data_IF_502819163543
#
_entry.id   IF_502819163543
#
_cell.length_a   1.000
_cell.length_b   1.000
_cell.length_c   1.000
_cell.angle_alpha   90.00
_cell.angle_beta   90.00
_cell.angle_gamma   90.00
#
_symmetry.space_group_name_H-M   'P 1'
#
loop_
_entity.id
_entity.type
_entity.pdbx_description
1 polymer ?
#
# COMPACT_ATOMS: atom_id res chain seq x y z
N UNK A 1 24.36 21.31 3.17
CA UNK A 1 22.75 21.58 3.23
C UNK A 1 22.39 21.59 2.08
N UNK A 2 21.81 22.66 1.47
CA UNK A 2 21.42 23.23 0.47
C UNK A 2 21.93 22.33 -0.67
N UNK A 3 23.50 22.68 -1.21
CA UNK A 3 24.05 21.65 -2.27
C UNK A 3 23.77 20.59 -2.47
N UNK A 4 23.51 19.64 -1.27
CA UNK A 4 23.43 18.22 -1.28
C UNK A 4 22.08 17.88 -1.56
N UNK A 5 20.91 18.38 -1.18
CA UNK A 5 19.65 18.15 -1.20
C UNK A 5 19.15 18.59 -2.81
N UNK A 6 19.88 19.52 -3.20
CA UNK A 6 19.76 19.59 -4.84
C UNK A 6 20.48 18.47 -5.61
N UNK A 7 21.59 18.36 -5.10
CA UNK A 7 22.15 16.70 -5.89
C UNK A 7 21.42 15.73 -5.56
N UNK A 8 20.92 15.48 -4.32
CA UNK A 8 20.19 14.46 -3.96
C UNK A 8 18.84 14.69 -5.17
N UNK A 9 17.83 15.41 -5.28
CA UNK A 9 16.83 15.87 -5.61
C UNK A 9 17.05 15.23 -7.22
N UNK A 10 18.14 15.80 -7.81
CA UNK A 10 18.63 15.52 -9.30
C UNK A 10 18.90 13.78 -9.72
N UNK A 11 19.46 13.01 -8.60
CA UNK A 11 19.50 11.71 -8.84
C UNK A 11 17.84 10.99 -8.65
N UNK A 12 16.92 11.78 -8.33
CA UNK A 12 15.55 10.92 -8.33
C UNK A 12 15.49 10.43 -9.74
N UNK A 13 14.50 9.47 -10.34
CA UNK A 13 13.81 8.53 -9.39
C UNK A 13 15.54 7.88 -8.58
N UNK A 14 14.83 7.30 -7.36
CA UNK A 14 15.95 6.24 -7.11
C UNK A 14 14.98 5.24 -6.60
N UNK A 15 16.25 4.10 -6.72
CA UNK A 15 15.15 2.63 -6.23
C UNK A 15 16.67 1.89 -5.58
N UNK A 16 16.59 1.07 -4.57
CA UNK A 16 17.88 0.05 -4.29
C UNK A 16 17.40 0.14 -2.69
N UNK A 17 18.64 -0.40 -2.09
CA UNK A 17 18.87 -0.81 -0.98
C UNK A 17 18.45 0.16 0.39
N UNK A 18 18.41 0.53 1.49
CA UNK A 18 18.13 1.45 2.37
C UNK A 18 19.63 2.41 2.21
N UNK A 19 20.61 1.50 2.05
CA UNK A 19 22.49 1.69 2.46
C UNK A 19 22.62 2.94 0.85
N UNK A 20 22.04 2.86 0.12
CA UNK A 20 22.56 4.00 -1.05
C UNK A 20 21.09 5.09 -0.98
N UNK A 21 20.21 5.51 -0.43
CA UNK A 21 19.36 6.21 0.25
C UNK A 21 19.73 7.75 -0.37
N UNK A 22 19.08 8.18 -1.36
CA UNK A 22 19.34 9.57 -1.64
C UNK A 22 19.70 10.38 0.26
N UNK A 23 20.41 11.54 -0.04
CA UNK A 23 20.64 12.15 1.18
C UNK A 23 19.25 13.53 1.47
N UNK A 24 18.12 12.97 1.58
CA UNK A 24 16.75 13.35 1.55
C UNK A 24 16.16 13.01 3.04
N UNK A 25 15.70 14.14 3.80
CA UNK A 25 15.12 14.07 4.65
C UNK A 25 13.92 12.87 4.47
N UNK A 26 13.71 11.28 4.41
CA UNK A 26 13.11 10.53 4.36
C UNK A 26 12.96 9.44 5.67
N UNK A 27 12.00 8.66 5.74
CA UNK A 27 11.51 7.95 6.63
C UNK A 27 12.95 6.93 6.85
N UNK A 28 12.89 6.65 8.01
CA UNK A 28 12.43 7.21 9.72
C UNK A 28 12.99 8.47 10.21
N UNK A 29 13.61 9.08 9.47
CA UNK A 29 14.34 10.73 9.64
C UNK A 29 12.81 11.89 9.47
N UNK A 30 13.40 12.68 10.40
CA UNK A 30 12.32 13.63 10.48
C UNK A 30 11.89 14.73 9.19
N UNK A 31 10.95 14.29 8.50
CA UNK A 31 10.45 15.39 7.21
C UNK A 31 9.68 16.44 7.78
N UNK A 32 10.10 17.37 6.70
CA UNK A 32 9.43 18.67 7.00
C UNK A 32 8.25 18.61 7.23
N UNK A 33 6.92 19.36 7.86
CA UNK A 33 5.64 19.26 7.89
C UNK A 33 4.88 19.64 6.43
N UNK A 34 5.77 20.93 5.95
CA UNK A 34 5.55 21.43 4.35
C UNK A 34 7.06 21.47 3.56
N UNK A 35 6.57 21.12 2.19
CA UNK A 35 7.81 21.33 1.32
C UNK A 35 6.71 21.74 -0.39
N UNK A 36 7.77 22.80 -0.53
CA UNK A 36 7.32 22.60 -2.09
C UNK A 36 5.88 23.52 -2.17
N UNK A 37 5.46 24.00 -1.27
CA UNK A 37 3.84 24.58 -1.48
C UNK A 37 3.03 23.52 -0.84
N UNK A 38 3.56 22.25 -0.79
CA UNK A 38 2.52 20.86 -0.36
C UNK A 38 2.87 20.71 1.08
N UNK A 39 1.67 20.36 1.92
CA UNK A 39 1.16 18.91 2.61
C UNK A 39 2.30 18.37 2.71
N UNK A 40 2.89 17.63 3.90
CA UNK A 40 3.62 16.31 4.09
C UNK A 40 2.01 15.18 3.83
N UNK A 41 1.97 14.09 2.84
CA UNK A 41 1.56 13.10 2.93
C UNK A 41 2.02 11.86 3.85
N UNK A 42 1.49 11.00 4.09
CA UNK A 42 1.98 9.96 4.56
C UNK A 42 1.10 8.95 4.88
N UNK A 43 1.11 7.42 4.79
CA UNK A 43 0.57 6.51 4.94
C UNK A 43 1.22 5.39 5.19
N UNK A 44 0.57 4.36 6.37
CA UNK A 44 0.95 2.92 6.33
C UNK A 44 -0.82 2.39 5.79
N UNK A 45 0.15 1.37 4.80
CA UNK A 45 -1.60 0.55 4.19
C UNK A 45 -1.05 -1.11 4.50
N UNK A 46 -0.99 -1.70 5.09
CA UNK A 46 -1.72 -3.55 4.90
C UNK A 46 -2.96 -4.17 4.22
N UNK A 47 -2.37 -4.84 3.45
CA UNK A 47 -3.37 -5.76 3.06
C UNK A 47 -3.05 -7.09 3.04
N UNK A 48 -4.44 -7.95 4.17
CA UNK A 48 -4.54 -9.26 4.08
C UNK A 48 -5.34 -10.32 3.29
N UNK A 49 -5.06 -11.27 2.66
CA UNK A 49 -5.56 -11.96 1.79
C UNK A 49 -5.74 -13.51 1.82
N UNK A 50 -6.88 -13.73 1.62
CA UNK A 50 -7.25 -15.83 2.21
C UNK A 50 -8.55 -15.98 1.70
N UNK A 51 -8.89 -17.17 1.62
CA UNK A 51 -9.97 -17.76 1.24
C UNK A 51 -10.97 -17.11 1.83
N UNK A 52 -11.03 -17.06 3.18
CA UNK A 52 -12.06 -16.67 4.11
C UNK A 52 -12.19 -15.26 4.06
N UNK A 53 -11.37 -14.46 4.12
CA UNK A 53 -11.19 -13.34 4.55
C UNK A 53 -10.42 -12.34 3.83
N UNK A 54 -10.78 -11.41 2.88
CA UNK A 54 -10.14 -10.15 2.83
C UNK A 54 -9.68 -9.12 3.65
N UNK A 55 -9.01 -8.56 4.29
CA UNK A 55 -8.55 -7.08 5.16
C UNK A 55 -7.81 -6.40 4.25
N UNK A 56 -7.96 -5.41 4.35
CA UNK A 56 -6.87 -4.25 4.38
C UNK A 56 -7.65 -3.01 5.45
N UNK A 57 -5.81 -2.26 5.70
CA UNK A 57 -6.33 -1.12 6.92
C UNK A 57 -5.56 -0.49 6.47
N UNK A 58 -5.73 1.06 7.13
CA UNK A 58 -5.09 2.20 7.17
C UNK A 58 -4.59 3.17 8.06
N UNK A 59 -3.52 4.12 7.95
CA UNK A 59 -3.34 4.99 8.93
C UNK A 59 -2.79 6.03 7.91
N UNK A 60 -3.14 7.29 7.50
CA UNK A 60 -3.26 8.14 6.74
C UNK A 60 -2.93 9.53 7.47
N UNK A 61 -1.85 10.53 7.46
CA UNK A 61 -1.86 11.86 7.95
C UNK A 61 -1.43 12.50 6.83
N UNK A 62 -2.32 13.86 7.00
CA UNK A 62 -2.45 14.49 5.79
C UNK A 62 -1.39 16.21 6.41
N UNK A 63 -0.66 16.72 6.73
CA UNK A 63 0.10 17.46 7.58
C UNK A 63 -0.63 17.63 9.20
N UNK A 64 -1.56 18.23 9.80
CA UNK A 64 -2.17 18.22 11.04
C UNK A 64 -3.21 17.54 11.34
N UNK A 65 -3.75 17.01 9.92
CA UNK A 65 -5.23 16.13 9.73
C UNK A 65 -4.85 14.64 9.70
N UNK A 66 -5.49 13.21 10.49
CA UNK A 66 -5.40 12.31 9.46
C UNK A 66 -6.82 11.54 9.49
N UNK A 67 -6.67 10.54 8.72
CA UNK A 67 -7.90 9.13 8.58
C UNK A 67 -7.28 7.94 9.34
N UNK A 68 -8.31 6.91 9.59
CA UNK A 68 -7.99 5.78 9.39
C UNK A 68 -8.96 5.37 8.72
N UNK A 69 -8.82 3.97 7.78
CA UNK A 69 -9.55 3.34 7.28
C UNK A 69 -9.54 1.92 7.50
N UNK A 70 -10.35 0.69 7.46
CA UNK A 70 -10.61 -0.44 7.28
C UNK A 70 -11.76 -1.00 6.59
N UNK A 71 -11.36 -2.20 5.83
CA UNK A 71 -12.69 -2.82 5.41
C UNK A 71 -12.26 -4.48 5.31
N UNK A 72 -13.18 -5.63 5.93
CA UNK A 72 -13.42 -6.67 5.91
C UNK A 72 -14.19 -7.52 4.82
N UNK A 73 -13.58 -8.23 3.59
CA UNK A 73 -14.61 -9.06 3.15
C UNK A 73 -14.98 -10.63 3.80
N UNK A 74 -15.74 -10.50 4.47
CA UNK A 74 -16.08 -12.02 4.63
C UNK A 74 -16.17 -12.41 3.29
N UNK A 75 -15.66 -13.50 2.91
CA UNK A 75 -15.91 -14.50 1.20
C UNK A 75 -16.69 -15.47 1.51
N UNK A 76 -17.26 -15.69 2.57
CA UNK A 76 -18.45 -16.98 2.84
C UNK A 76 -19.58 -16.27 2.42
N UNK A 77 -19.44 -14.82 3.40
CA UNK A 77 -21.24 -14.45 3.15
C UNK A 77 -21.22 -13.56 1.56
N UNK A 78 -20.03 -13.24 1.53
CA UNK A 78 -20.06 -12.07 0.12
C UNK A 78 -20.39 -10.39 1.14
N UNK A 79 -20.60 -10.48 2.35
CA UNK A 79 -20.15 -8.99 2.93
C UNK A 79 -19.14 -8.60 3.34
N UNK A 80 -19.22 -7.37 2.83
CA UNK A 80 -17.81 -6.64 3.04
C UNK A 80 -18.44 -5.27 4.72
N UNK A 81 -17.17 -5.24 5.37
CA UNK A 81 -17.87 -4.58 6.35
C UNK A 81 -16.10 -3.47 6.74
N UNK A 82 -16.78 -2.22 6.05
CA UNK A 82 -15.44 -1.44 6.63
C UNK A 82 -16.28 0.04 7.59
N UNK A 83 -14.82 0.57 7.81
CA UNK A 83 -15.29 2.10 8.44
C UNK A 83 -14.06 3.09 8.14
N UNK A 84 -14.33 4.54 7.99
CA UNK A 84 -13.27 5.70 7.81
C UNK A 84 -13.77 6.52 8.83
N UNK A 85 -12.82 6.48 9.42
CA UNK A 85 -12.52 7.51 10.72
C UNK A 85 -11.69 8.57 10.12
N UNK A 86 -12.49 10.04 10.22
CA UNK A 86 -11.70 11.22 10.11
C UNK A 86 -11.02 11.87 11.35
N UNK A 87 -9.40 12.10 11.49
CA UNK A 87 -9.04 12.41 12.74
C UNK A 87 -8.74 14.30 12.94
N UNK A 88 -8.59 14.41 13.71
CA UNK A 88 -8.56 15.82 13.76
C UNK A 88 -6.87 15.89 14.99
N UNK A 89 -6.15 16.63 15.02
CA UNK A 89 -5.22 16.78 15.87
C UNK A 89 -4.75 16.06 17.30
N UNK A 90 -3.97 15.27 17.42
CA UNK A 90 -4.03 14.38 18.55
C UNK A 90 -4.78 13.69 18.91
N UNK A 91 -5.85 13.35 17.76
CA UNK A 91 -6.40 12.09 17.76
C UNK A 91 -5.97 10.92 17.48
N UNK A 92 -6.49 9.38 18.22
CA UNK A 92 -6.05 8.26 17.60
C UNK A 92 -7.16 8.03 17.29
N UNK A 93 -7.15 7.08 15.46
CA UNK A 93 -7.87 6.53 15.14
C UNK A 93 -8.28 4.91 15.30
N UNK A 94 -9.00 4.18 14.55
CA UNK A 94 -8.83 2.98 14.73
C UNK A 94 -7.81 2.14 14.43
N UNK A 95 -7.09 2.48 13.36
CA UNK A 95 -6.06 1.68 12.97
C UNK A 95 -4.85 2.21 13.70
N UNK A 96 -3.84 1.74 13.77
CA UNK A 96 -2.71 1.71 14.18
C UNK A 96 -1.18 0.76 14.37
N UNK A 97 -0.37 0.88 14.04
CA UNK A 97 1.08 -0.03 14.59
C UNK A 97 1.52 -0.07 15.25
N UNK A 98 1.77 -1.03 16.43
CA UNK A 98 2.83 -1.08 17.56
C UNK A 98 3.97 -2.41 17.42
N UNK A 99 4.91 -2.32 18.04
CA UNK A 99 5.74 -3.08 18.23
C UNK A 99 5.17 -4.01 19.55
N UNK A 100 5.49 -5.23 19.01
CA UNK A 100 5.64 -6.39 20.00
C UNK A 100 5.04 -6.14 21.43
N UNK A 101 5.95 -4.88 22.02
CA UNK A 101 5.95 -4.35 23.48
C UNK A 101 4.99 -3.29 23.15
N UNK A 102 3.98 -3.30 22.60
CA UNK A 102 2.88 -1.93 22.64
C UNK A 102 2.77 -0.79 22.21
N UNK A 103 4.35 -0.26 22.27
CA UNK A 103 5.24 1.11 21.53
C UNK A 103 4.68 1.13 20.25
N UNK A 104 3.82 2.46 20.26
CA UNK A 104 3.69 2.75 18.82
C UNK A 104 4.80 2.73 17.63
N UNK A 105 4.85 2.19 16.47
CA UNK A 105 6.07 2.38 15.87
C UNK A 105 5.65 3.45 14.97
N UNK A 106 6.97 3.93 14.35
CA UNK A 106 6.91 4.77 13.12
C UNK A 106 7.43 4.72 11.67
N UNK A 107 7.02 4.79 10.49
CA UNK A 107 7.70 4.62 9.52
C UNK A 107 8.75 4.50 9.00
N UNK A 108 9.21 3.96 8.05
CA UNK A 108 11.18 3.48 7.86
C UNK A 108 11.38 2.74 8.85
N UNK A 109 11.04 2.84 9.68
CA UNK A 109 12.42 1.49 10.64
C UNK A 109 11.62 -0.25 10.35
N UNK A 110 12.95 -0.91 10.58
CA UNK A 110 13.13 -2.28 9.95
C UNK A 110 13.43 -3.44 11.04
N UNK A 111 13.07 -4.31 11.18
CA UNK A 111 13.55 -5.51 11.84
C UNK A 111 13.22 -5.76 13.17
N UNK A 112 12.13 -5.62 13.33
CA UNK A 112 11.28 -5.27 14.34
C UNK A 112 9.42 -6.70 13.92
N UNK A 113 8.90 -6.91 14.88
CA UNK A 113 8.04 -7.84 15.03
C UNK A 113 7.06 -6.33 15.38
N UNK A 114 6.34 -6.30 14.27
CA UNK A 114 5.49 -5.23 14.37
C UNK A 114 3.95 -5.65 14.53
N UNK A 115 2.86 -5.34 14.73
CA UNK A 115 1.56 -5.71 14.64
C UNK A 115 0.34 -4.38 14.10
N UNK A 116 -0.02 -4.64 13.22
CA UNK A 116 -1.11 -3.59 12.67
C UNK A 116 -2.88 -4.09 13.92
N UNK A 117 -3.15 -3.06 14.32
CA UNK A 117 -4.54 -3.37 15.55
C UNK A 117 -5.65 -2.61 14.30
N UNK A 118 -6.53 -3.41 14.65
CA UNK A 118 -7.96 -3.00 14.02
C UNK A 118 -9.17 -2.62 15.73
N UNK A 119 -9.37 -1.68 15.71
CA UNK A 119 -10.08 -1.24 16.95
C UNK A 119 -11.29 -0.19 17.09
N UNK A 120 -12.27 -0.94 16.09
CA UNK A 120 -13.86 -0.39 16.18
C UNK A 120 -14.81 -1.18 16.39
N UNK A 121 -16.21 -1.15 16.45
CA UNK A 121 -17.27 -1.21 17.13
C UNK A 121 -17.53 -2.50 16.69
N UNK A 122 -17.91 -2.69 15.21
CA UNK A 122 -18.11 -3.31 14.69
C UNK A 122 -16.82 -4.48 14.08
N UNK A 123 -15.51 -4.03 14.16
CA UNK A 123 -14.19 -5.04 14.03
C UNK A 123 -13.49 -4.75 14.90
N UNK A 124 -12.57 -6.06 15.48
CA UNK A 124 -11.03 -5.36 16.65
C UNK A 124 -10.46 -6.68 15.89
N UNK A 125 -9.09 -6.58 14.87
CA UNK A 125 -8.80 -7.20 14.48
C UNK A 125 -6.98 -6.72 15.21
N UNK A 126 -6.39 -7.77 15.16
CA UNK A 126 -4.59 -7.96 15.38
C UNK A 126 -3.98 -8.95 14.05
N UNK A 127 -3.19 -7.62 13.73
CA UNK A 127 -2.52 -8.49 12.42
C UNK A 127 -1.02 -8.41 12.59
N UNK A 128 -0.51 -10.04 12.75
CA UNK A 128 0.80 -10.30 13.51
C UNK A 128 1.96 -10.78 12.21
N UNK A 129 2.88 -9.70 12.12
CA UNK A 129 3.70 -10.12 10.80
C UNK A 129 4.84 -10.85 10.92
N UNK A 130 4.10 -12.55 10.75
CA UNK A 130 5.09 -13.54 11.18
C UNK A 130 6.46 -13.46 10.38
N UNK A 131 6.49 -13.17 9.27
CA UNK A 131 7.53 -13.50 7.98
C UNK A 131 7.50 -12.01 7.23
N UNK A 132 8.09 -11.52 6.57
CA UNK A 132 8.22 -10.62 5.92
C UNK A 132 9.39 -10.28 4.18
N UNK A 133 9.24 -10.30 3.45
CA UNK A 133 10.05 -10.54 2.35
C UNK A 133 10.66 -9.20 2.36
N UNK A 134 11.63 -8.91 0.92
CA UNK A 134 12.26 -7.71 0.72
C UNK A 134 11.47 -6.88 0.67
N UNK A 135 11.82 -5.77 0.83
CA UNK A 135 11.46 -4.14 0.87
C UNK A 135 11.70 -3.41 -0.76
N UNK A 136 10.90 -3.62 -1.58
CA UNK A 136 11.19 -2.76 -2.81
C UNK A 136 11.02 -1.09 -2.34
N UNK A 137 12.17 -0.56 -2.07
CA UNK A 137 11.90 1.29 -1.52
C UNK A 137 12.56 1.77 -2.67
N UNK A 138 11.85 3.23 -3.11
CA UNK A 138 11.68 3.84 -4.61
C UNK A 138 11.53 5.53 -3.51
N UNK A 139 12.22 6.35 -3.94
CA UNK A 139 12.14 8.13 -4.25
C UNK A 139 11.98 8.93 -5.26
N UNK A 140 10.65 9.15 -5.59
CA UNK A 140 10.00 9.65 -6.79
C UNK A 140 10.34 10.87 -6.63
N UNK A 141 10.65 11.81 -7.93
CA UNK A 141 10.28 12.96 -7.79
C UNK A 141 8.84 13.52 -8.11
N UNK A 142 8.37 14.73 -7.44
CA UNK A 142 7.05 15.06 -7.61
C UNK A 142 6.61 16.02 -7.53
N UNK A 143 7.75 17.02 -8.73
CA UNK A 143 7.43 18.59 -8.85
C UNK A 143 8.27 19.64 -7.90
N UNK A 144 8.60 20.56 -8.76
CA UNK A 144 8.90 21.92 -7.51
C UNK A 144 10.02 21.55 -6.57
N UNK A 145 11.04 20.44 -7.09
CA UNK A 145 11.58 19.95 -5.94
C UNK A 145 11.20 19.36 -4.48
N UNK A 146 10.30 18.55 -4.81
CA UNK A 146 9.07 17.52 -4.08
C UNK A 146 9.45 16.14 -4.00
N UNK A 147 9.51 15.48 -3.32
CA UNK A 147 9.76 14.35 -3.77
C UNK A 147 8.67 12.75 -2.92
N UNK A 148 9.01 11.76 -3.24
CA UNK A 148 7.85 10.85 -2.18
C UNK A 148 8.73 9.78 -2.11
N UNK A 149 8.96 9.18 -1.03
CA UNK A 149 9.86 8.34 -0.06
C UNK A 149 8.02 6.85 -0.19
N UNK A 150 8.67 5.53 -0.84
CA UNK A 150 7.69 4.53 -0.34
C UNK A 150 8.96 3.18 -0.46
N UNK A 151 8.18 2.29 0.39
CA UNK A 151 8.48 0.93 0.43
C UNK A 151 7.43 -0.19 0.71
N UNK A 152 7.23 -1.47 -0.18
CA UNK A 152 6.60 -2.20 0.02
C UNK A 152 7.70 -3.20 0.35
N UNK A 153 6.57 -4.48 0.54
CA UNK A 153 6.89 -5.88 0.58
C UNK A 153 5.97 -6.41 1.33
N UNK A 154 5.70 -8.05 0.86
CA UNK A 154 5.04 -8.73 0.96
C UNK A 154 5.14 -9.57 2.32
N UNK A 155 4.14 -10.43 3.12
CA UNK A 155 4.30 -10.76 4.42
C UNK A 155 3.22 -11.90 4.43
N UNK A 156 3.73 -12.42 5.17
CA UNK A 156 2.94 -13.57 6.31
C UNK A 156 2.07 -12.90 7.49
N UNK A 157 1.18 -13.02 7.58
CA UNK A 157 -0.12 -12.27 8.55
C UNK A 157 -0.50 -12.81 8.76
N UNK A 158 -0.15 -13.30 10.99
CA UNK A 158 -1.21 -14.08 11.59
C UNK A 158 -2.16 -13.10 11.82
N UNK A 159 -3.35 -13.23 11.66
CA UNK A 159 -4.81 -12.61 11.92
C UNK A 159 -5.33 -13.17 12.59
N UNK A 160 -5.95 -12.70 13.65
CA UNK A 160 -6.98 -12.75 14.57
C UNK A 160 -8.23 -11.12 14.69
N UNK A 161 -8.77 -11.97 14.05
CA UNK A 161 -10.20 -10.99 14.18
C UNK A 161 -11.27 -11.26 14.50
N UNK A 162 -12.08 -10.50 15.37
CA UNK A 162 -13.22 -10.22 16.11
C UNK A 162 -14.46 -9.67 14.97
N UNK A 163 -15.40 -9.95 14.73
CA UNK A 163 -16.22 -8.93 13.93
C UNK A 163 -17.69 -9.47 15.02
N UNK A 164 -17.65 -9.84 15.93
CA UNK A 164 -18.58 -9.87 17.15
C UNK A 164 -19.20 -10.79 17.07
N UNK A 165 -20.90 -10.04 16.55
CA UNK A 165 -22.05 -11.51 16.30
C UNK A 165 -22.31 -12.45 14.87
N UNK A 166 -21.03 -11.67 13.99
CA UNK A 166 -20.77 -12.67 13.36
C UNK A 166 -19.41 -13.25 13.08
N UNK A 167 -18.99 -13.45 14.34
CA UNK A 167 -17.62 -14.54 15.02
C UNK A 167 -16.14 -14.02 15.00
N UNK A 168 -15.60 -15.16 14.82
CA UNK A 168 -14.03 -14.79 14.64
C UNK A 168 -13.06 -15.88 14.18
N UNK A 169 -12.41 -15.32 13.54
CA UNK A 169 -11.22 -15.85 12.40
C UNK A 169 -9.93 -15.67 12.58
N UNK A 170 -9.09 -16.79 12.92
CA UNK A 170 -7.82 -16.94 12.67
C UNK A 170 -7.15 -17.74 12.12
N UNK A 171 -6.48 -17.02 11.05
CA UNK A 171 -5.61 -17.67 9.70
C UNK A 171 -4.39 -16.77 9.53
N UNK A 172 -3.48 -17.59 8.88
CA UNK A 172 -2.39 -17.42 8.98
C UNK A 172 -2.49 -16.88 7.26
N UNK A 173 -2.14 -15.32 6.77
CA UNK A 173 -2.55 -15.17 5.15
C UNK A 173 -1.23 -14.68 4.93
N UNK A 174 -1.23 -14.37 3.61
CA UNK A 174 -0.51 -13.65 2.32
C UNK A 174 -0.95 -12.06 2.54
N UNK A 175 -0.08 -11.11 2.23
CA UNK A 175 -0.44 -9.75 2.13
C UNK A 175 0.63 -9.11 1.67
N UNK A 176 0.20 -7.86 1.85
CA UNK A 176 1.32 -6.26 1.27
C UNK A 176 1.09 -5.43 2.27
N UNK A 177 2.63 -5.15 2.69
CA UNK A 177 2.74 -4.05 3.39
C UNK A 177 2.49 -2.38 2.46
N UNK A 178 2.62 -1.95 2.60
CA UNK A 178 3.07 -0.40 2.07
C UNK A 178 3.16 0.86 2.83
N UNK A 179 3.97 1.43 2.75
CA UNK A 179 4.58 2.71 3.32
C UNK A 179 4.71 3.88 2.33
N UNK A 180 3.99 4.72 2.55
CA UNK A 180 4.26 5.79 1.88
C UNK A 180 4.67 7.20 2.57
N UNK A 181 5.72 8.26 2.42
CA UNK A 181 5.35 9.12 3.06
C UNK A 181 6.44 10.73 1.97
N UNK A 182 5.60 11.34 1.80
CA UNK A 182 5.73 12.51 0.68
C UNK A 182 5.13 13.48 0.55
N UNK A 183 5.65 14.57 -0.47
CA UNK A 183 5.10 15.58 -0.56
C UNK A 183 4.66 15.72 -2.42
N UNK A 184 3.19 14.80 -2.39
CA UNK A 184 2.38 14.82 -3.96
C UNK A 184 1.74 16.23 -4.24
N UNK A 185 1.59 16.61 -5.60
CA UNK A 185 1.23 17.68 -5.84
C UNK A 185 -0.42 17.93 -5.34
N UNK A 186 -0.96 19.17 -5.86
CA UNK A 186 -2.15 19.21 -5.25
C UNK A 186 -3.64 18.36 -5.78
N UNK A 187 -3.50 17.98 -6.73
CA UNK A 187 -4.05 16.55 -7.81
C UNK A 187 -3.22 15.86 -7.62
N UNK A 188 -4.01 14.75 -7.32
CA UNK A 188 -3.09 13.38 -8.22
C UNK A 188 -4.20 12.43 -8.39
N UNK A 189 -3.94 11.67 -9.42
CA UNK A 189 -4.61 10.58 -9.85
C UNK A 189 -4.15 9.02 -10.34
N UNK A 190 -4.17 8.41 -9.61
CA UNK A 190 -3.41 6.71 -9.95
C UNK A 190 -4.12 5.56 -9.99
N UNK A 191 -4.07 4.65 -10.73
CA UNK A 191 -4.47 3.30 -10.70
C UNK A 191 -3.19 2.29 -9.33
N UNK A 192 -3.56 1.44 -8.88
CA UNK A 192 -2.96 0.47 -7.92
C UNK A 192 -3.55 -0.51 -7.72
N UNK A 193 -2.68 -1.82 -8.06
CA UNK A 193 -2.95 -3.21 -7.43
C UNK A 193 -1.57 -3.04 -6.50
N UNK A 194 -2.24 -4.37 -5.35
CA UNK A 194 -1.40 -5.01 -4.63
C UNK A 194 -2.22 -6.24 -4.86
N UNK A 195 -1.38 -7.60 -4.54
CA UNK A 195 -1.90 -9.18 -3.84
C UNK A 195 -0.59 -9.69 -3.93
N UNK A 196 -1.53 -11.14 -3.77
CA UNK A 196 -0.59 -12.13 -3.60
C UNK A 196 -1.25 -13.35 -4.81
N UNK A 197 -0.38 -14.48 -5.13
CA UNK A 197 -0.36 -15.72 -5.70
C UNK A 197 0.23 -17.19 -5.82
N UNK A 198 -0.44 -17.79 -6.63
CA UNK A 198 0.71 -18.70 -7.00
C UNK A 198 1.01 -18.87 -8.08
N UNK A 199 2.54 -18.90 -8.93
CA UNK A 199 2.29 -19.38 -10.60
C UNK A 199 2.30 -20.97 -10.92
N UNK A 200 1.91 -20.79 -12.09
CA UNK A 200 1.34 -22.00 -12.69
C UNK A 200 2.72 -23.04 -12.46
N UNK A 201 3.62 -23.04 -12.28
CA UNK A 201 4.66 -23.69 -11.65
C UNK A 201 4.85 -23.77 -10.31
N UNK A 202 3.72 -23.41 -9.03
CA UNK A 202 3.41 -23.39 -8.09
C UNK A 202 4.49 -22.38 -7.21
N UNK A 203 5.18 -21.83 -7.52
CA UNK A 203 6.09 -20.29 -7.11
C UNK A 203 5.03 -19.81 -6.28
N UNK A 204 5.57 -19.03 -5.08
CA UNK A 204 4.53 -17.95 -4.68
C UNK A 204 4.96 -16.41 -5.54
N UNK A 205 3.83 -16.02 -5.51
CA UNK A 205 3.99 -14.40 -5.96
C UNK A 205 3.42 -13.44 -5.01
N UNK A 206 4.19 -12.41 -5.32
CA UNK A 206 3.16 -11.01 -4.67
C UNK A 206 3.31 -9.85 -5.51
N UNK A 207 3.00 -8.95 -5.99
CA UNK A 207 3.07 -7.70 -6.54
C UNK A 207 2.17 -6.79 -6.04
N UNK A 208 3.70 -5.38 -6.57
CA UNK A 208 2.77 -4.05 -6.04
C UNK A 208 2.75 -3.29 -7.42
N UNK A 209 1.81 -2.96 -8.13
CA UNK A 209 1.76 -2.03 -9.45
C UNK A 209 0.38 -0.84 -9.21
N UNK A 210 1.50 -0.03 -10.13
CA UNK A 210 1.09 1.48 -9.86
C UNK A 210 1.24 2.15 -11.49
N UNK A 211 0.30 3.36 -11.71
CA UNK A 211 0.23 4.27 -12.62
C UNK A 211 -0.05 5.39 -12.33
N UNK A 212 0.69 6.36 -12.24
CA UNK A 212 0.50 8.16 -12.59
C UNK A 212 0.50 8.62 -11.31
N UNK A 213 1.26 7.87 -10.09
CA UNK A 213 2.15 8.54 -9.17
C UNK A 213 3.29 7.36 -8.93
N UNK A 214 4.59 7.89 -9.09
CA UNK A 214 5.44 7.29 -8.58
C UNK A 214 6.12 6.54 -9.52
N UNK A 215 5.39 6.55 -10.98
CA UNK A 215 4.97 5.79 -11.87
C UNK A 215 6.72 6.82 -13.04
N UNK A 216 7.61 6.37 -12.68
CA UNK A 216 9.03 6.57 -14.01
C UNK A 216 9.02 5.58 -14.69
N UNK A 217 9.60 5.67 -15.88
CA UNK A 217 10.29 4.75 -16.70
C UNK A 217 10.78 3.72 -15.77
N UNK A 218 11.89 3.86 -14.79
CA UNK A 218 12.29 3.11 -14.41
C UNK A 218 12.87 3.90 -12.96
N UNK A 219 13.25 2.86 -11.68
CA UNK A 219 12.77 3.45 -10.12
C UNK A 219 11.77 3.69 -9.20
N UNK A 220 10.62 3.25 -10.05
CA UNK A 220 9.38 3.39 -9.63
C UNK A 220 9.62 2.42 -8.39
N UNK A 221 7.82 2.19 -7.41
CA UNK A 221 7.53 1.77 -6.69
C UNK A 221 7.15 0.25 -7.09
N UNK A 222 6.69 0.41 -8.70
CA UNK A 222 6.25 -1.25 -8.80
C UNK A 222 7.68 -2.41 -8.62
N UNK A 223 6.66 -3.60 -8.24
CA UNK A 223 7.66 -4.71 -7.67
C UNK A 223 6.64 -5.65 -7.95
N UNK A 224 7.37 -6.78 -8.06
CA UNK A 224 6.99 -8.09 -8.27
C UNK A 224 8.02 -9.17 -7.14
N UNK A 225 7.42 -10.11 -6.77
CA UNK A 225 8.10 -10.73 -5.31
C UNK A 225 7.84 -12.10 -6.04
N UNK A 226 9.15 -13.19 -6.33
CA UNK A 226 8.63 -14.48 -6.76
C UNK A 226 9.62 -15.44 -5.70
N UNK A 227 9.10 -16.19 -5.22
CA UNK A 227 9.67 -17.64 -4.32
C UNK A 227 11.00 -18.00 -4.99
N UNK A 228 12.30 -17.61 -4.40
CA UNK A 228 13.15 -18.07 -4.37
C UNK A 228 14.32 -17.37 -5.72
N UNK A 229 13.94 -16.21 -5.22
CA UNK A 229 14.31 -14.73 -5.84
C UNK A 229 14.61 -13.78 -4.95
N UNK A 230 15.89 -13.73 -4.51
CA UNK A 230 16.30 -12.72 -3.56
C UNK A 230 15.73 -11.25 -3.28
N UNK A 231 15.73 -10.46 -4.51
CA UNK A 231 15.53 -9.40 -4.90
C UNK A 231 14.06 -8.82 -5.57
N UNK A 232 13.55 -8.20 -5.11
CA UNK A 232 11.33 -7.80 -6.24
C UNK A 232 12.38 -7.49 -7.48
N UNK A 233 11.90 -7.76 -8.55
CA UNK A 233 11.21 -7.37 -10.11
C UNK A 233 10.98 -5.95 -9.70
N UNK A 234 11.77 -5.10 -10.53
CA UNK A 234 10.75 -3.84 -10.97
C UNK A 234 10.06 -4.17 -12.59
N UNK A 235 8.95 -4.25 -12.79
CA UNK A 235 8.58 -4.52 -13.86
C UNK A 235 8.39 -3.30 -14.86
N UNK A 236 8.39 -3.26 -16.33
CA UNK A 236 7.86 -2.10 -16.95
C UNK A 236 6.92 -1.28 -16.79
N UNK A 237 6.73 -0.16 -16.64
CA UNK A 237 5.70 0.55 -17.21
C UNK A 237 4.60 -0.32 -17.25
N UNK A 238 3.28 -0.57 -16.47
CA UNK A 238 2.13 -0.85 -17.09
C UNK A 238 0.68 0.11 -16.76
N UNK A 239 -0.33 -0.39 -18.00
CA UNK A 239 -1.45 0.17 -18.27
C UNK A 239 -2.64 -0.16 -17.67
N UNK A 240 -3.88 0.59 -16.78
CA UNK A 240 -4.94 0.12 -16.03
C UNK A 240 -5.62 0.53 -16.90
N UNK A 241 -6.81 -0.90 -17.54
CA UNK A 241 -7.94 -1.14 -17.96
C UNK A 241 -8.76 -1.00 -17.15
N UNK A 242 -9.30 0.54 -16.73
CA UNK A 242 -9.71 0.49 -15.30
C UNK A 242 -9.82 -0.56 -14.26
N UNK A 243 -10.58 -1.22 -13.96
CA UNK A 243 -10.64 -1.81 -12.43
C UNK A 243 -10.46 -3.29 -13.18
N UNK A 244 -10.49 -3.25 -14.59
CA UNK A 244 -10.81 -5.03 -14.80
C UNK A 244 -9.52 -5.30 -15.44
N UNK A 245 -8.20 -4.88 -15.81
CA UNK A 245 -6.96 -5.19 -15.64
C UNK A 245 -5.70 -4.81 -15.81
N UNK A 246 -4.99 -4.93 -15.60
CA UNK A 246 -3.69 -4.57 -16.04
C UNK A 246 -2.55 -4.80 -17.08
N UNK A 247 -2.74 -4.17 -17.90
CA UNK A 247 -1.29 -4.71 -19.37
C UNK A 247 -0.12 -4.42 -18.86
N UNK A 248 1.07 -4.91 -19.46
CA UNK A 248 2.83 -5.15 -19.37
C UNK A 248 2.99 -4.79 -20.68
N UNK A 249 4.22 -4.29 -20.19
CA UNK A 249 5.30 -4.04 -21.71
C UNK A 249 5.30 -5.17 -22.55
N UNK A 250 5.35 -6.49 -22.20
CA UNK A 250 5.41 -7.59 -22.92
C UNK A 250 4.06 -8.31 -23.81
N UNK A 251 3.23 -7.50 -23.33
CA UNK A 251 1.91 -8.15 -23.99
C UNK A 251 1.41 -8.51 -22.99
N UNK A 252 1.78 -8.99 -21.80
CA UNK A 252 1.08 -9.81 -20.69
C UNK A 252 -0.20 -9.10 -20.06
N UNK A 253 -1.18 -9.77 -19.73
CA UNK A 253 -2.92 -9.25 -19.20
C UNK A 253 -2.75 -9.94 -17.86
N UNK A 254 -3.31 -9.02 -16.84
CA UNK A 254 -3.38 -9.94 -15.50
C UNK A 254 -5.11 -9.28 -15.04
N UNK A 255 -6.16 -10.38 -15.37
CA UNK A 255 -7.38 -9.89 -15.20
C UNK A 255 -7.78 -9.76 -14.21
N UNK A 256 -8.72 -8.87 -13.63
CA UNK A 256 -9.35 -8.99 -11.89
C UNK A 256 -10.98 -8.95 -12.05
N UNK A 257 -10.99 -9.82 -11.09
CA UNK A 257 -12.99 -9.92 -11.53
C UNK A 257 -12.79 -9.61 -9.64
N UNK A 258 -14.13 -8.36 -9.44
CA UNK A 258 -14.11 -7.80 -8.28
C UNK A 258 -15.14 -8.66 -7.58
N UNK A 259 -15.27 -9.00 -6.13
CA UNK A 259 -15.45 -9.56 -5.07
C UNK A 259 -16.54 -8.79 -4.59
N UNK A 260 -16.05 -8.00 -3.82
CA UNK A 260 -17.00 -6.69 -3.51
C UNK A 260 -15.54 -4.97 -3.33
N UNK A 261 -16.55 -4.31 -3.04
CA UNK A 261 -15.94 -3.22 -3.46
C UNK A 261 -16.12 -1.81 -2.11
N UNK A 262 -15.12 -1.65 -1.90
CA UNK A 262 -15.06 -0.09 -0.65
C UNK A 262 -14.74 0.89 -1.71
N UNK A 263 -15.54 1.76 -1.38
CA UNK A 263 -15.40 3.53 -2.34
C UNK A 263 -16.32 4.43 -1.95
N UNK A 264 -15.16 5.49 -1.59
CA UNK A 264 -15.42 6.93 -1.07
C UNK A 264 -15.96 7.97 -2.27
N UNK A 265 -16.77 8.94 -2.09
CA UNK A 265 -16.76 9.94 -2.71
C UNK A 265 -17.28 11.33 -2.16
N UNK A 266 -15.87 12.22 -1.73
CA UNK A 266 -15.84 13.41 -0.84
C UNK A 266 -15.79 14.59 -1.86
N UNK A 267 -16.38 15.41 -1.59
CA UNK A 267 -16.36 17.13 -2.11
C UNK A 267 -16.76 17.93 -0.96
N UNK A 268 -15.51 18.39 -0.43
CA UNK A 268 -15.52 19.52 0.24
C UNK A 268 -15.09 20.93 -0.10
N UNK A 269 -15.10 22.11 0.84
CA UNK A 269 -14.61 23.36 0.13
C UNK A 269 -13.19 22.77 -0.56
N UNK A 270 -12.32 22.51 0.46
CA UNK A 270 -10.72 22.12 -0.08
C UNK A 270 -10.20 21.20 -0.05
N UNK A 271 -11.11 19.99 -0.25
CA UNK A 271 -11.13 18.72 -0.28
C UNK A 271 -11.67 18.06 -1.05
N UNK A 272 -11.60 17.81 -2.47
CA UNK A 272 -12.11 16.35 -2.83
C UNK A 272 -11.68 15.47 -3.18
N UNK A 273 -12.14 14.07 -3.11
CA UNK A 273 -11.32 12.38 -3.47
C UNK A 273 -12.67 11.65 -4.25
N UNK A 274 -12.77 11.12 -5.20
CA UNK A 274 -13.22 9.94 -5.26
C UNK A 274 -12.22 8.70 -5.27
N UNK A 275 -12.33 7.55 -4.44
CA UNK A 275 -11.89 6.33 -4.27
C UNK A 275 -12.46 5.19 -4.38
N UNK A 276 -12.26 4.44 -5.23
CA UNK A 276 -12.38 2.63 -5.19
C UNK A 276 -10.90 1.63 -5.03
N UNK A 277 -12.05 1.18 -4.69
CA UNK A 277 -10.99 0.01 -3.93
C UNK A 277 -11.93 -1.10 -3.67
N UNK A 278 -12.14 -2.53 -4.89
CA UNK A 278 -12.17 -3.53 -4.95
C UNK A 278 -11.31 -4.50 -4.69
N UNK A 279 -11.93 -5.50 -3.52
CA UNK A 279 -11.11 -6.83 -3.16
C UNK A 279 -11.73 -8.16 -4.71
N UNK A 280 -10.41 -8.35 -4.58
CA UNK A 280 -11.21 -9.35 -5.74
C UNK A 280 -9.91 -10.49 -5.80
N UNK A 281 -10.13 -11.45 -7.25
CA UNK A 281 -9.29 -12.32 -7.87
C UNK A 281 -8.81 -12.02 -9.21
N UNK A 282 -7.57 -12.48 -9.33
CA UNK A 282 -6.56 -12.48 -10.55
C UNK A 282 -6.28 -13.53 -11.15
N UNK A 283 -6.30 -12.99 -12.69
CA UNK A 283 -6.20 -14.60 -13.67
C UNK A 283 -5.14 -13.80 -14.75
N UNK A 284 -4.81 -15.03 -15.44
CA UNK A 284 -3.66 -14.69 -16.68
C UNK A 284 -2.16 -14.48 -16.38
N UNK A 285 -1.31 -13.15 -16.64
CA UNK A 285 -0.24 -13.20 -16.61
C UNK A 285 0.01 -12.43 -16.03
N UNK A 286 1.55 -12.12 -15.04
CA UNK A 286 1.64 -10.85 -14.33
C UNK A 286 3.59 -10.98 -14.77
N UNK A 287 3.59 -10.00 -15.83
CA UNK A 287 5.12 -9.75 -16.24
C UNK A 287 5.66 -10.89 -17.26
N UNK A 288 4.47 -12.38 -18.09
CA UNK A 288 5.01 -13.32 -18.66
C UNK A 288 5.19 -14.07 -17.60
N UNK A 289 4.44 -13.79 -16.56
CA UNK A 289 4.28 -14.88 -15.07
C UNK A 289 2.80 -15.47 -15.32
N UNK A 290 2.57 -17.10 -15.95
CA UNK A 290 1.58 -17.55 -16.03
C UNK A 290 0.59 -17.50 -14.36
N UNK A 291 -0.45 -17.37 -13.72
CA UNK A 291 -0.71 -17.34 -12.50
C UNK A 291 -2.01 -18.72 -12.77
N UNK A 292 -1.79 -19.56 -11.67
CA UNK A 292 -2.74 -20.42 -11.22
C UNK A 292 -3.69 -19.76 -10.63
N UNK A 293 -3.86 -19.21 -9.72
CA UNK A 293 -4.60 -17.97 -8.58
C UNK A 293 -4.18 -16.75 -8.40
N UNK A 294 -4.55 -15.44 -8.28
CA UNK A 294 -4.16 -14.79 -7.34
C UNK A 294 -5.03 -13.91 -6.66
N UNK A 295 -5.08 -13.13 -5.42
CA UNK A 295 -6.06 -12.42 -4.91
C UNK A 295 -5.26 -10.91 -4.41
N UNK A 296 -5.89 -9.91 -4.61
CA UNK A 296 -5.86 -8.85 -3.64
C UNK A 296 -6.71 -7.73 -4.63
N UNK A 297 -6.11 -6.34 -4.59
CA UNK A 297 -7.20 -5.23 -4.42
C UNK A 297 -6.67 -4.52 -6.26
N UNK A 298 -7.51 -4.11 -6.61
CA UNK A 298 -7.17 -2.65 -7.49
C UNK A 298 -7.45 -1.57 -6.98
N UNK A 299 -7.73 -0.85 -7.34
CA UNK A 299 -7.60 0.85 -6.67
C UNK A 299 -7.59 1.64 -7.61
N UNK A 300 -8.48 2.55 -8.00
CA UNK A 300 -8.36 3.91 -8.19
C UNK A 300 -8.74 5.16 -7.39
N UNK A 301 -8.02 6.47 -7.75
CA UNK A 301 -8.52 7.16 -6.97
C UNK A 301 -7.89 9.04 -7.75
N UNK A 302 -8.41 9.65 -7.40
CA UNK A 302 -8.56 10.74 -7.85
C UNK A 302 -8.53 11.97 -7.02
N UNK A 303 -7.67 12.44 -6.55
CA UNK A 303 -7.93 13.78 -5.19
C UNK A 303 -7.31 15.24 -5.35
N UNK A 304 -7.96 16.08 -5.12
CA UNK A 304 -7.32 17.44 -5.02
C UNK A 304 -7.57 17.72 -3.73
N UNK A 305 -6.13 18.10 -2.93
CA UNK A 305 -6.25 17.68 -1.26
C UNK A 305 -6.13 19.51 -0.97
#
# INVERSE_FOLDING_TARGET
MAKDRTAALNALPWRGPTEDRPALPIPPAKMPVRLAGTWRKRWRYVGAFGEQVMLCAASVRIGPLGQTFWAVLDRRSGELIENTKQLLPAQRGEVWTERAGGEIWRLGVSGERLRTRIDADEATAKLSFAETGVWAESVCPNGDGAYVWTRKRPSTIDLDLDLGERGRVRETLRGIEDESAGYHPRRTEWSWSAGVGTAADGRKLAWNLVAGVNDPEAGSERAIWIEGVDEPREPGQVSFDGLEAIRFADGSRLGFEADAERSAEQSRLVVRYSYRQPFGRFSGSLDGIELAEGIGVMEHQDAVW
#
